data_IF_777266032739
#
_entry.id   IF_777266032739
#
_cell.length_a   1.000
_cell.length_b   1.000
_cell.length_c   1.000
_cell.angle_alpha   90.00
_cell.angle_beta   90.00
_cell.angle_gamma   90.00
#
_symmetry.space_group_name_H-M   'P 1'
#
loop_
_entity.id
_entity.type
_entity.pdbx_description
1 polymer ?
#
# COMPACT_ATOMS: atom_id res chain seq x y z
N UNK A 1 9.03 -28.62 -13.27
CA UNK A 1 8.63 -27.21 -13.43
C UNK A 1 7.46 -27.10 -12.76
N UNK A 2 8.21 -26.14 -11.94
CA UNK A 2 7.16 -25.67 -10.51
C UNK A 2 6.17 -24.34 -11.05
N UNK A 3 4.63 -24.82 -11.29
CA UNK A 3 3.84 -23.83 -11.07
C UNK A 3 4.21 -22.63 -10.25
N UNK A 4 4.52 -21.46 -10.84
CA UNK A 4 4.23 -19.95 -10.35
C UNK A 4 3.14 -20.00 -9.91
N UNK A 5 2.40 -20.21 -8.76
CA UNK A 5 1.27 -19.51 -8.61
C UNK A 5 0.96 -18.43 -8.83
N UNK A 6 0.33 -18.00 -9.75
CA UNK A 6 0.16 -16.64 -9.86
C UNK A 6 -0.72 -16.31 -8.71
N UNK A 7 -0.44 -15.63 -7.65
CA UNK A 7 -0.91 -15.01 -6.44
C UNK A 7 -2.22 -14.54 -7.28
N UNK A 8 -3.32 -14.77 -6.84
CA UNK A 8 -4.40 -13.22 -7.43
C UNK A 8 -3.83 -11.75 -7.27
N UNK A 9 -4.41 -11.04 -7.96
CA UNK A 9 -3.73 -9.70 -8.40
C UNK A 9 -4.49 -9.31 -7.29
N UNK A 10 -6.12 -9.56 -6.89
CA UNK A 10 -6.64 -9.22 -5.87
C UNK A 10 -5.77 -9.15 -4.78
N UNK A 11 -5.34 -10.90 -4.26
CA UNK A 11 -4.33 -10.90 -3.16
C UNK A 11 -3.53 -10.34 -2.78
N UNK A 12 -2.96 -10.43 -3.57
CA UNK A 12 -1.32 -9.23 -3.72
C UNK A 12 -1.31 -7.77 -2.79
N UNK A 13 -2.62 -7.13 -4.07
CA UNK A 13 -3.30 -5.81 -3.81
C UNK A 13 -3.59 -5.73 -2.15
N UNK A 14 -4.14 -6.69 -1.76
CA UNK A 14 -4.84 -6.74 -0.29
C UNK A 14 -3.25 -7.07 0.57
N UNK A 15 -2.61 -7.66 0.26
CA UNK A 15 -1.12 -8.20 1.07
C UNK A 15 -0.42 -6.59 1.20
N UNK A 16 -0.32 -5.74 0.02
CA UNK A 16 0.83 -4.70 -0.12
C UNK A 16 -0.03 -3.76 0.47
N UNK A 17 -1.59 -3.46 0.68
CA UNK A 17 -2.36 -2.67 1.39
C UNK A 17 -2.55 -2.71 2.80
N UNK A 18 -2.32 -3.95 2.72
CA UNK A 18 -2.72 -4.24 4.46
C UNK A 18 -1.28 -3.90 5.81
N UNK A 19 0.22 -3.93 4.99
CA UNK A 19 0.95 -2.81 5.51
C UNK A 19 0.77 -1.38 5.96
N UNK A 20 -0.18 -1.10 4.96
CA UNK A 20 -0.36 0.43 5.99
C UNK A 20 -1.38 0.45 6.86
N UNK A 21 -1.95 -0.38 6.97
CA UNK A 21 -2.93 -0.70 8.36
C UNK A 21 -4.08 0.72 7.88
N UNK A 22 -4.97 0.89 6.94
CA UNK A 22 -5.75 1.50 6.71
C UNK A 22 -6.95 1.94 7.77
N UNK A 23 -7.26 0.94 7.74
CA UNK A 23 -8.52 0.62 8.74
C UNK A 23 -8.23 1.33 10.22
N UNK A 24 -6.97 0.75 10.67
CA UNK A 24 -6.72 1.19 12.17
C UNK A 24 -6.68 3.14 12.00
N UNK A 25 -5.72 3.16 11.38
CA UNK A 25 -5.60 4.48 11.21
C UNK A 25 -7.00 5.62 11.16
N UNK A 26 -7.88 4.91 10.44
CA UNK A 26 -8.99 5.38 10.21
C UNK A 26 -9.63 5.69 11.51
N UNK A 27 -10.30 4.23 12.34
CA UNK A 27 -10.65 4.13 13.30
C UNK A 27 -10.25 5.25 14.24
N UNK A 28 -8.88 5.26 14.09
CA UNK A 28 -8.06 6.06 15.75
C UNK A 28 -8.55 7.45 14.82
N UNK A 29 -8.27 8.12 13.83
CA UNK A 29 -8.83 9.32 13.96
C UNK A 29 -10.31 9.77 14.17
N UNK A 30 -11.28 9.15 13.54
CA UNK A 30 -12.76 9.04 14.62
C UNK A 30 -12.58 8.69 16.29
N UNK A 31 -11.96 8.33 16.39
CA UNK A 31 -12.28 8.04 18.01
C UNK A 31 -11.16 9.39 18.63
N UNK A 32 -10.44 9.50 18.17
CA UNK A 32 -10.11 10.94 18.67
C UNK A 32 -10.58 12.26 18.28
N UNK A 33 -11.58 12.03 17.51
CA UNK A 33 -13.10 13.24 17.09
C UNK A 33 -14.13 12.91 18.10
N UNK A 34 -13.96 11.54 18.55
CA UNK A 34 -15.06 11.24 19.24
C UNK A 34 -16.71 11.20 18.46
N UNK A 35 -16.74 10.42 17.33
CA UNK A 35 -17.77 10.50 16.61
C UNK A 35 -17.98 9.00 16.54
N UNK A 36 -18.97 8.74 16.49
CA UNK A 36 -19.31 7.45 15.80
C UNK A 36 -19.42 7.13 14.27
N UNK A 37 -19.90 5.74 13.61
CA UNK A 37 -19.61 5.52 12.55
C UNK A 37 -21.01 6.14 11.58
N UNK A 38 -22.29 6.29 12.11
CA UNK A 38 -23.23 7.31 11.94
C UNK A 38 -23.00 8.39 11.46
N UNK A 39 -21.95 9.27 12.46
CA UNK A 39 -22.04 10.78 12.20
C UNK A 39 -21.16 10.83 10.89
N UNK A 40 -19.51 9.99 11.25
CA UNK A 40 -18.70 9.90 10.04
C UNK A 40 -19.84 9.60 8.75
N UNK A 41 -20.28 9.00 8.43
CA UNK A 41 -21.32 8.35 7.34
C UNK A 41 -21.65 9.82 6.68
N UNK A 42 -22.60 10.43 7.82
CA UNK A 42 -23.36 11.86 7.15
C UNK A 42 -22.30 12.84 6.81
N UNK A 43 -21.14 12.84 6.89
CA UNK A 43 -19.87 13.49 6.39
C UNK A 43 -19.16 13.29 5.21
N UNK A 44 -19.05 11.76 5.12
CA UNK A 44 -18.70 11.11 3.87
C UNK A 44 -19.23 10.76 2.43
N UNK A 45 -20.72 10.75 3.02
CA UNK A 45 -22.25 10.14 2.21
C UNK A 45 -21.70 8.51 1.93
N UNK A 46 -20.75 8.09 3.37
CA UNK A 46 -20.60 6.44 3.06
C UNK A 46 -22.02 6.22 4.27
N UNK A 47 -21.99 4.65 4.17
CA UNK A 47 -23.03 4.14 5.21
C UNK A 47 -21.73 3.78 6.09
N UNK A 48 -22.92 3.69 7.55
CA UNK A 48 -22.45 3.07 8.48
C UNK A 48 -21.34 1.53 8.42
N UNK A 49 -22.29 0.80 7.70
CA UNK A 49 -21.83 -0.66 7.49
C UNK A 49 -20.30 -0.76 6.81
N UNK A 50 -20.32 0.46 5.74
CA UNK A 50 -19.39 0.18 4.85
C UNK A 50 -17.79 0.95 5.68
N UNK A 51 -18.15 2.38 6.13
CA UNK A 51 -16.94 2.47 7.38
C UNK A 51 -16.69 0.93 8.37
N UNK A 52 -17.50 0.76 8.66
CA UNK A 52 -17.36 -0.62 9.73
C UNK A 52 -16.43 -1.47 9.05
N UNK A 53 -16.38 -1.71 7.78
CA UNK A 53 -15.98 -2.95 6.92
C UNK A 53 -14.49 -2.30 6.46
N UNK A 54 -14.66 -0.80 6.29
CA UNK A 54 -12.95 -0.24 5.97
C UNK A 54 -12.27 -0.46 7.29
N UNK A 55 -12.85 -0.65 8.25
CA UNK A 55 -12.17 -0.03 10.07
C UNK A 55 -11.40 -1.12 10.41
N UNK A 56 -12.58 -2.53 9.57
CA UNK A 56 -12.14 -3.69 9.93
C UNK A 56 -11.41 -4.57 8.89
N UNK A 57 -10.92 -4.12 8.31
CA UNK A 57 -10.09 -4.35 7.29
C UNK A 57 -10.62 -4.96 5.93
N UNK A 58 -11.92 -4.95 5.82
CA UNK A 58 -12.94 -6.01 5.20
C UNK A 58 -12.97 -5.72 4.10
N UNK A 59 -12.60 -4.57 3.60
CA UNK A 59 -13.08 -3.78 2.58
C UNK A 59 -11.84 -2.86 2.31
N UNK A 60 -11.41 -2.60 0.86
CA UNK A 60 -10.18 -1.67 0.72
C UNK A 60 -10.73 -0.41 0.29
N UNK A 61 -10.53 1.05 0.97
CA UNK A 61 -10.97 2.18 0.19
C UNK A 61 -10.46 2.32 -1.33
N UNK A 62 -11.36 2.88 -2.37
CA UNK A 62 -10.68 3.27 -3.49
C UNK A 62 -10.73 5.09 -3.14
N UNK A 63 -9.07 5.38 -3.77
CA UNK A 63 -8.82 6.64 -3.72
C UNK A 63 -9.63 7.79 -3.38
N UNK A 64 -10.73 7.93 -3.97
CA UNK A 64 -11.65 9.12 -4.13
C UNK A 64 -12.59 8.50 -2.85
N UNK A 65 -12.91 7.33 -1.94
CA UNK A 65 -13.68 7.52 -0.93
C UNK A 65 -12.43 7.70 0.11
N UNK A 66 -11.41 7.42 0.14
CA UNK A 66 -10.18 7.77 1.12
C UNK A 66 -10.09 9.34 1.02
N UNK A 67 -10.14 9.79 0.31
CA UNK A 67 -9.73 11.51 -0.09
C UNK A 67 -11.12 11.94 0.79
N UNK A 68 -12.06 11.74 0.63
CA UNK A 68 -13.41 12.21 1.19
C UNK A 68 -13.53 12.23 3.00
N UNK A 69 -13.10 11.07 2.91
CA UNK A 69 -12.55 10.71 4.64
C UNK A 69 -11.06 11.59 5.28
N UNK A 70 -10.35 11.57 4.42
CA UNK A 70 -8.75 12.66 4.51
C UNK A 70 -9.59 14.20 4.86
N UNK A 71 -10.38 14.70 3.94
CA UNK A 71 -11.18 15.95 4.02
C UNK A 71 -11.97 16.34 5.73
N UNK A 72 -12.79 15.11 6.19
CA UNK A 72 -13.29 14.90 7.37
C UNK A 72 -12.43 15.41 8.32
N UNK A 73 -11.78 14.93 8.23
CA UNK A 73 -10.29 14.80 9.26
C UNK A 73 -9.05 15.84 8.90
N UNK A 74 -9.11 16.37 8.12
CA UNK A 74 -8.22 17.71 7.52
C UNK A 74 -7.19 16.80 7.68
N UNK A 75 -6.75 15.67 7.07
CA UNK A 75 -5.61 15.27 6.92
C UNK A 75 -5.07 14.84 5.60
N UNK A 76 -3.70 14.85 5.13
CA UNK A 76 -3.62 14.35 3.65
C UNK A 76 -3.29 12.70 3.50
N UNK A 77 -3.78 12.35 2.66
CA UNK A 77 -3.63 11.11 2.11
C UNK A 77 -2.36 10.60 2.09
N UNK A 78 -1.34 11.46 2.42
CA UNK A 78 0.21 10.91 2.81
C UNK A 78 -0.51 10.30 4.61
N UNK A 79 -1.21 10.94 5.90
CA UNK A 79 -1.57 10.07 6.55
C UNK A 79 -1.54 8.79 6.37
N UNK A 80 -2.42 8.24 5.37
CA UNK A 80 -2.89 6.54 5.43
C UNK A 80 -1.95 5.92 4.65
N UNK A 81 -0.77 6.56 4.20
CA UNK A 81 0.41 6.05 3.50
C UNK A 81 1.60 6.05 4.46
N UNK A 82 1.73 6.92 5.07
CA UNK A 82 2.77 6.83 6.05
C UNK A 82 2.85 5.84 7.22
N UNK A 83 3.38 4.82 6.40
CA UNK A 83 3.83 3.90 7.45
C UNK A 83 5.20 3.74 7.84
N UNK A 84 4.93 2.64 8.89
CA UNK A 84 6.07 2.80 10.10
C UNK A 84 7.32 1.22 9.55
N UNK A 85 6.84 1.09 8.33
CA UNK A 85 8.21 0.25 8.37
C UNK A 85 9.16 1.43 7.69
N UNK A 86 9.93 0.76 9.04
CA UNK A 86 11.76 0.88 8.89
C UNK A 86 12.23 0.10 7.49
N UNK A 87 12.00 0.55 6.81
CA UNK A 87 12.55 -0.36 5.91
C UNK A 87 14.13 -0.60 6.32
N UNK A 88 14.33 -1.91 6.49
CA UNK A 88 15.90 -2.34 7.28
C UNK A 88 17.50 -1.27 6.22
N UNK A 89 17.88 -0.78 6.96
CA UNK A 89 18.89 -0.16 6.34
C UNK A 89 20.22 -1.59 5.85
N UNK A 90 20.10 -2.54 5.99
CA UNK A 90 20.61 -3.58 5.25
C UNK A 90 19.61 -4.82 5.02
N UNK A 91 19.55 -4.94 3.74
CA UNK A 91 18.62 -6.22 3.56
C UNK A 91 19.46 -7.29 2.52
N UNK A 92 18.75 -8.53 2.36
CA UNK A 92 19.60 -9.58 1.97
C UNK A 92 18.34 -9.30 0.79
N UNK A 93 18.53 -9.71 -0.15
CA UNK A 93 17.97 -9.90 -1.40
C UNK A 93 18.46 -11.06 -2.57
N UNK A 94 17.39 -12.77 -1.90
CA UNK A 94 18.18 -13.53 -2.86
C UNK A 94 17.90 -13.56 -4.35
N UNK A 95 17.86 -14.23 -4.98
CA UNK A 95 18.18 -14.25 -6.64
C UNK A 95 16.40 -14.24 -6.68
N UNK A 96 16.12 -15.08 -6.34
CA UNK A 96 14.34 -15.04 -6.64
C UNK A 96 13.69 -14.08 -6.78
N UNK A 97 13.90 -13.51 -5.49
CA UNK A 97 13.25 -12.13 -5.28
C UNK A 97 14.11 -10.81 -5.86
N UNK A 98 14.76 -10.85 -6.71
CA UNK A 98 15.36 -9.75 -7.27
C UNK A 98 14.32 -9.12 -8.16
N UNK A 99 13.79 -7.72 -8.64
CA UNK A 99 13.06 -6.82 -9.73
C UNK A 99 14.07 -6.99 -10.62
N UNK A 100 13.33 -7.35 -12.07
CA UNK A 100 14.02 -7.39 -13.41
C UNK A 100 13.37 -5.93 -13.88
N UNK A 101 14.03 -5.24 -14.66
CA UNK A 101 13.12 -4.35 -15.81
C UNK A 101 14.41 -4.23 -17.01
N UNK A 102 13.61 -4.67 -17.97
CA UNK A 102 14.04 -4.28 -19.33
C UNK A 102 15.33 -3.19 -19.57
N UNK A 103 15.42 -3.21 -20.50
CA UNK A 103 16.59 -2.05 -20.99
C UNK A 103 15.85 -1.00 -21.17
N UNK A 104 14.31 -1.03 -21.73
CA UNK A 104 13.35 0.02 -22.06
C UNK A 104 11.77 -0.20 -22.05
N UNK A 105 11.28 0.69 -21.10
CA UNK A 105 9.69 0.24 -20.65
C UNK A 105 9.08 0.18 -21.86
N UNK A 106 9.25 0.13 -23.27
CA UNK A 106 8.43 -0.22 -24.68
C UNK A 106 9.09 -1.09 -25.23
N UNK A 107 10.09 -2.27 -25.03
CA UNK A 107 10.52 -3.00 -25.49
C UNK A 107 9.95 -3.91 -25.93
N UNK A 108 9.33 -4.78 -26.89
CA UNK A 108 8.86 -5.67 -26.88
C UNK A 108 9.35 -7.04 -26.95
N UNK A 109 10.78 -6.68 -26.90
CA UNK A 109 11.58 -7.59 -27.11
C UNK A 109 13.14 -7.18 -26.70
N UNK A 110 13.17 -7.22 -25.37
CA UNK A 110 14.24 -6.12 -24.47
C UNK A 110 15.73 -7.08 -25.08
N UNK A 111 16.96 -6.56 -25.51
CA UNK A 111 18.12 -7.04 -25.44
C UNK A 111 18.68 -7.67 -23.92
N UNK A 112 18.09 -7.07 -23.39
CA UNK A 112 18.85 -7.55 -22.12
C UNK A 112 18.38 -6.89 -20.48
N UNK A 113 18.22 -7.29 -19.45
CA UNK A 113 17.20 -6.89 -18.31
C UNK A 113 18.49 -6.68 -17.19
N UNK A 114 18.15 -5.25 -16.62
CA UNK A 114 18.71 -5.30 -15.05
C UNK A 114 17.80 -5.28 -14.37
N UNK A 115 18.82 -6.25 -12.92
CA UNK A 115 18.42 -6.30 -11.73
C UNK A 115 18.50 -5.42 -10.71
N UNK A 116 17.79 -5.42 -10.03
CA UNK A 116 17.85 -4.63 -9.08
C UNK A 116 18.22 -5.47 -7.44
N UNK A 117 19.28 -4.98 -6.86
CA UNK A 117 19.92 -6.11 -5.96
C UNK A 117 19.40 -5.31 -4.38
N UNK A 118 19.18 -3.88 -4.61
CA UNK A 118 19.11 -3.31 -3.35
C UNK A 118 17.61 -2.65 -3.40
N UNK A 119 16.73 -2.83 -3.71
CA UNK A 119 15.20 -2.65 -4.05
C UNK A 119 14.74 -1.79 -2.79
N UNK A 120 15.10 -2.75 -1.52
CA UNK A 120 14.09 -2.99 -0.25
C UNK A 120 14.88 -1.89 0.50
N UNK A 121 16.20 -1.69 0.29
CA UNK A 121 16.83 -0.32 1.16
C UNK A 121 16.80 1.07 1.03
N UNK A 122 16.81 1.43 2.30
CA UNK A 122 16.97 2.51 2.46
C UNK A 122 17.75 3.62 2.22
N UNK A 123 17.71 5.29 2.32
CA UNK A 123 19.02 5.87 1.92
C UNK A 123 20.22 5.40 1.31
N UNK A 124 19.81 4.87 0.10
CA UNK A 124 20.98 4.30 -0.36
C UNK A 124 22.06 5.43 -1.10
N UNK A 125 23.38 5.53 -0.82
CA UNK A 125 24.18 6.19 -1.44
C UNK A 125 24.56 5.70 -2.93
N UNK A 126 24.48 3.94 -3.00
CA UNK A 126 24.80 3.81 -4.13
C UNK A 126 23.91 2.33 -5.03
N UNK A 127 23.13 2.31 -5.81
CA UNK A 127 22.36 1.85 -6.80
C UNK A 127 22.81 0.71 -7.39
N UNK A 128 22.86 -0.46 -6.70
CA UNK A 128 23.58 -1.78 -7.55
C UNK A 128 22.24 -2.41 -8.16
N UNK A 129 23.10 -2.85 -9.27
CA UNK A 129 21.87 -3.91 -10.79
C UNK A 129 22.96 -4.36 -11.14
N UNK A 130 22.40 -5.73 -11.29
CA UNK A 130 23.06 -6.84 -11.95
C UNK A 130 22.48 -6.22 -13.55
#
# INVERSE_FOLDING_TARGET
MTLVETEDSDTTIRRVLSSYELGAKLRRLRLRKKIGLTDLGKHTGLSASMLSQLENGKLIPTLPTLARIAMVFDVGLDHFFAGRRRRPVFSIVRAGERIRFPERADAAKPNFFFECLAFSAQNKSLQAYL
#
